data_IF_583859394084
#
_entry.id   IF_583859394084
#
_cell.length_a   1.000
_cell.length_b   1.000
_cell.length_c   1.000
_cell.angle_alpha   90.00
_cell.angle_beta   90.00
_cell.angle_gamma   90.00
#
_symmetry.space_group_name_H-M   'P 1'
#
loop_
_entity.id
_entity.type
_entity.pdbx_description
1 polymer ?
#
# COMPACT_ATOMS: atom_id res chain seq x y z
N UNK A 1 8.20 6.72 24.27
CA UNK A 1 7.77 5.21 24.06
C UNK A 1 8.58 4.35 25.45
N UNK A 2 8.07 3.76 25.75
CA UNK A 2 8.62 2.40 26.51
C UNK A 2 8.99 1.44 25.76
N UNK A 3 10.47 1.05 25.97
CA UNK A 3 11.70 0.32 25.34
C UNK A 3 10.73 -0.77 25.96
N UNK A 4 10.64 -1.43 24.43
CA UNK A 4 9.62 -2.85 24.35
C UNK A 4 8.28 -2.78 23.89
N UNK A 5 7.30 -2.26 24.06
CA UNK A 5 6.08 -1.87 23.12
C UNK A 5 6.77 -1.89 21.80
N UNK A 6 7.52 -1.48 21.46
CA UNK A 6 7.81 -0.78 19.80
C UNK A 6 8.05 -2.49 19.29
N UNK A 7 8.77 -3.53 19.68
CA UNK A 7 9.57 -4.71 19.97
C UNK A 7 8.13 -5.62 19.91
N UNK A 8 7.30 -5.15 20.24
CA UNK A 8 5.81 -6.29 20.71
C UNK A 8 5.08 -5.83 19.34
N UNK A 9 4.97 -5.14 18.90
CA UNK A 9 4.28 -4.17 17.38
C UNK A 9 5.03 -4.68 16.71
N UNK A 10 6.01 -4.70 16.07
CA UNK A 10 6.96 -5.25 15.24
C UNK A 10 6.88 -6.51 14.84
N UNK A 11 6.77 -7.11 16.07
CA UNK A 11 6.49 -8.93 16.35
C UNK A 11 5.09 -9.44 15.48
N UNK A 12 3.83 -8.67 16.45
CA UNK A 12 2.60 -8.88 16.05
C UNK A 12 2.65 -8.35 14.29
N UNK A 13 2.95 -6.84 14.39
CA UNK A 13 2.61 -7.15 12.72
C UNK A 13 3.28 -8.54 11.48
N UNK A 14 4.36 -8.59 12.20
CA UNK A 14 5.48 -9.62 11.41
C UNK A 14 4.67 -11.23 11.37
N UNK A 15 4.03 -11.38 12.60
CA UNK A 15 2.85 -12.62 12.49
C UNK A 15 2.20 -12.42 11.67
N UNK A 16 0.75 -11.49 11.62
CA UNK A 16 -0.14 -10.58 10.81
C UNK A 16 0.36 -11.13 9.19
N UNK A 17 1.46 -10.45 8.82
CA UNK A 17 1.76 -10.68 7.45
C UNK A 17 1.85 -11.95 7.20
N UNK A 18 2.11 -12.89 8.02
CA UNK A 18 2.45 -14.33 7.11
C UNK A 18 0.75 -15.03 7.80
N UNK A 19 -0.41 -14.36 8.51
CA UNK A 19 -0.82 -15.35 8.46
C UNK A 19 -2.29 -15.00 7.86
N UNK A 20 -2.46 -15.91 6.85
CA UNK A 20 -2.90 -16.18 5.16
C UNK A 20 -4.08 -16.29 5.72
N UNK A 21 -4.87 -17.04 6.40
CA UNK A 21 -5.89 -17.21 6.67
C UNK A 21 -6.83 -16.46 5.80
N UNK A 22 -8.36 -17.31 5.41
CA UNK A 22 -9.13 -16.29 4.57
C UNK A 22 -9.85 -15.27 5.39
N UNK A 23 -9.81 -15.63 6.89
CA UNK A 23 -10.64 -14.60 7.66
C UNK A 23 -9.87 -13.56 8.30
N UNK A 24 -8.46 -13.12 8.58
CA UNK A 24 -7.86 -12.53 8.45
C UNK A 24 -7.67 -10.70 8.11
N UNK A 25 -7.86 -9.92 8.40
CA UNK A 25 -7.84 -8.70 7.69
C UNK A 25 -6.46 -8.44 6.91
N UNK A 26 -6.86 -7.81 5.45
CA UNK A 26 -5.82 -7.61 4.99
C UNK A 26 -5.17 -6.03 5.14
N UNK A 27 -5.69 -5.45 6.15
CA UNK A 27 -5.15 -4.34 6.22
C UNK A 27 -4.99 -4.15 7.55
N UNK A 28 -3.64 -3.93 8.22
CA UNK A 28 -3.32 -3.61 9.51
C UNK A 28 -3.29 -1.86 9.46
N UNK A 29 -4.02 -1.37 10.76
CA UNK A 29 -4.24 0.31 10.89
C UNK A 29 -2.99 0.06 11.69
N UNK A 30 -2.17 0.99 11.53
CA UNK A 30 -0.82 1.61 13.17
C UNK A 30 -1.53 3.22 13.11
N UNK A 31 -2.08 3.16 14.19
CA UNK A 31 -2.35 4.59 14.74
C UNK A 31 -2.22 5.38 16.06
N UNK A 32 -1.66 5.75 16.65
CA UNK A 32 -1.00 6.96 17.39
C UNK A 32 -0.84 8.17 17.43
N UNK A 33 -0.59 8.67 18.65
CA UNK A 33 -0.19 10.33 19.07
C UNK A 33 1.05 10.67 17.72
N UNK A 34 1.40 11.70 17.30
CA UNK A 34 2.24 12.53 17.06
C UNK A 34 3.34 12.10 17.82
N UNK A 35 4.65 11.70 17.29
CA UNK A 35 6.25 11.66 17.33
C UNK A 35 5.95 10.53 18.32
N UNK A 36 5.31 9.40 18.66
CA UNK A 36 5.07 7.97 18.93
C UNK A 36 6.18 7.06 18.18
N UNK A 37 6.66 7.68 16.90
CA UNK A 37 7.79 6.79 16.31
C UNK A 37 6.75 5.74 14.97
N UNK A 38 6.06 5.82 14.69
CA UNK A 38 5.01 4.89 13.85
C UNK A 38 6.12 4.37 11.90
N UNK A 39 6.44 5.97 12.05
CA UNK A 39 7.32 5.97 11.04
C UNK A 39 8.61 4.99 11.08
N UNK A 40 8.90 4.97 11.82
CA UNK A 40 10.07 4.07 12.77
C UNK A 40 9.59 2.53 12.44
N UNK A 41 8.49 2.20 13.19
CA UNK A 41 8.06 1.15 12.64
C UNK A 41 7.90 0.87 11.60
N UNK A 42 7.39 1.59 10.75
CA UNK A 42 6.81 1.18 9.11
C UNK A 42 8.67 1.01 8.14
N UNK A 43 9.36 1.60 8.22
CA UNK A 43 10.38 1.51 7.72
C UNK A 43 10.71 0.28 8.41
N UNK A 44 11.18 -0.03 9.57
CA UNK A 44 11.60 -1.35 10.19
C UNK A 44 10.78 -2.46 9.79
N UNK A 45 9.66 -2.52 9.63
CA UNK A 45 8.98 -3.62 8.61
C UNK A 45 8.97 -3.60 7.39
N UNK A 46 9.69 -2.56 6.57
CA UNK A 46 9.58 -2.29 5.34
C UNK A 46 10.96 -2.97 4.88
N UNK A 47 12.19 -2.52 5.77
CA UNK A 47 13.11 -3.39 5.49
C UNK A 47 13.19 -4.58 5.82
N UNK A 48 12.19 -5.46 6.55
CA UNK A 48 11.81 -6.22 7.07
C UNK A 48 11.32 -7.46 6.38
N UNK A 49 10.39 -6.90 5.47
CA UNK A 49 9.94 -7.44 4.66
C UNK A 49 10.71 -7.17 2.83
N UNK A 50 11.46 -6.54 3.16
CA UNK A 50 12.74 -6.40 1.70
C UNK A 50 13.55 -8.11 1.52
N UNK A 51 13.94 -7.84 3.19
CA UNK A 51 15.26 -8.85 3.47
C UNK A 51 14.23 -10.17 2.91
N UNK A 52 12.83 -10.25 3.41
CA UNK A 52 12.51 -11.54 2.99
C UNK A 52 11.50 -12.02 1.94
N UNK A 53 11.88 -10.52 0.57
CA UNK A 53 11.35 -10.76 -0.06
C UNK A 53 9.41 -10.68 -0.85
N UNK A 54 8.77 -9.93 0.61
CA UNK A 54 7.85 -10.07 0.25
C UNK A 54 7.40 -8.08 0.82
N UNK A 55 8.13 -7.31 0.15
CA UNK A 55 7.86 -6.16 0.12
C UNK A 55 7.83 -6.21 -1.17
N UNK A 56 6.39 -5.59 -1.41
CA UNK A 56 5.42 -4.55 -2.75
C UNK A 56 5.79 -3.37 -3.27
N UNK A 57 5.66 -2.97 -2.08
CA UNK A 57 5.69 -0.98 -2.08
C UNK A 57 5.82 -0.77 -0.48
N UNK A 58 6.70 0.42 -0.82
CA UNK A 58 6.71 1.35 0.33
C UNK A 58 6.38 2.80 -0.23
N UNK A 59 5.38 3.56 0.58
CA UNK A 59 5.07 4.53 0.17
C UNK A 59 4.89 5.23 1.39
N UNK A 60 5.46 6.87 1.40
CA UNK A 60 5.11 7.60 2.51
C UNK A 60 4.83 8.83 1.93
N UNK A 61 3.61 9.68 2.51
CA UNK A 61 2.92 11.03 2.59
C UNK A 61 4.12 11.83 2.69
N UNK A 62 3.78 13.03 2.05
CA UNK A 62 4.54 13.83 2.51
C UNK A 62 3.82 15.46 2.46
N UNK A 63 3.58 16.01 3.64
CA UNK A 63 2.34 17.41 3.03
C UNK A 63 3.27 18.27 2.67
N UNK A 64 4.85 18.26 2.75
CA UNK A 64 5.57 19.66 2.31
C UNK A 64 5.45 19.34 0.86
N UNK A 65 5.43 18.29 0.33
CA UNK A 65 5.22 17.98 -1.09
C UNK A 65 3.97 17.70 -1.83
N UNK A 66 2.51 18.19 -1.00
CA UNK A 66 1.32 17.76 -1.53
C UNK A 66 0.80 17.86 -2.41
N UNK A 67 2.14 18.83 -3.56
CA UNK A 67 1.42 18.66 -5.08
C UNK A 67 2.18 17.51 -5.71
N UNK A 68 2.78 16.76 -5.13
CA UNK A 68 3.19 15.32 -5.67
C UNK A 68 3.30 13.96 -4.93
N UNK A 69 2.64 14.53 -3.52
CA UNK A 69 2.20 13.15 -2.41
C UNK A 69 0.76 13.23 -2.76
N UNK A 70 0.21 13.43 -3.77
CA UNK A 70 -1.31 13.18 -3.93
C UNK A 70 -1.70 11.56 -4.14
N UNK A 71 -3.29 11.02 -3.48
CA UNK A 71 -3.41 9.82 -3.70
C UNK A 71 -3.64 9.37 -4.77
N UNK A 72 -3.64 9.74 -6.12
CA UNK A 72 -3.29 9.32 -7.50
C UNK A 72 -1.73 8.80 -7.82
N UNK A 73 -0.83 10.37 -7.17
CA UNK A 73 0.43 9.86 -7.34
C UNK A 73 0.98 8.64 -6.29
N UNK A 74 0.55 8.30 -5.65
CA UNK A 74 0.50 7.26 -4.37
C UNK A 74 0.26 5.99 -5.15
N UNK A 75 -1.01 5.90 -5.98
CA UNK A 75 -1.31 4.63 -6.76
C UNK A 75 -0.28 4.01 -7.44
N UNK A 76 0.29 5.29 -8.56
CA UNK A 76 0.97 5.39 -9.80
C UNK A 76 2.70 4.70 -9.10
N UNK A 77 3.19 5.65 -7.99
CA UNK A 77 3.87 5.18 -7.03
C UNK A 77 4.22 3.51 -6.79
N UNK A 78 3.01 2.94 -6.43
CA UNK A 78 2.83 2.17 -5.47
C UNK A 78 2.95 0.89 -6.64
N UNK A 79 2.15 0.82 -7.55
CA UNK A 79 1.85 0.23 -8.83
C UNK A 79 3.45 0.24 -9.49
N UNK A 80 4.16 1.43 -9.59
CA UNK A 80 5.49 1.07 -10.34
C UNK A 80 6.69 0.30 -9.08
N UNK A 81 6.80 0.85 -7.94
CA UNK A 81 7.36 -0.51 -7.13
C UNK A 81 7.12 -1.55 -6.74
N UNK A 82 5.23 -2.12 -6.77
CA UNK A 82 5.42 -3.63 -7.05
C UNK A 82 5.65 -3.89 -8.10
N UNK A 83 5.56 -3.86 -9.51
CA UNK A 83 6.21 -3.89 -10.50
C UNK A 83 7.78 -4.29 -10.67
N UNK A 84 8.23 -3.57 -10.08
CA UNK A 84 9.92 -3.79 -9.49
C UNK A 84 10.19 -5.05 -8.86
N UNK A 85 9.41 -4.82 -7.66
CA UNK A 85 9.19 -6.35 -6.97
C UNK A 85 9.03 -7.68 -6.96
N UNK A 86 8.19 -7.38 -8.18
CA UNK A 86 7.03 -8.87 -8.72
C UNK A 86 6.76 -8.70 -10.26
N UNK A 87 7.97 -9.55 -11.02
CA UNK A 87 7.62 -9.68 -12.26
C UNK A 87 6.37 -10.04 -12.65
N UNK A 88 5.69 -10.80 -12.20
CA UNK A 88 4.10 -10.87 -12.77
C UNK A 88 3.37 -10.24 -12.84
N UNK A 89 3.41 -9.12 -11.57
CA UNK A 89 2.59 -7.77 -11.70
C UNK A 89 3.18 -7.15 -13.02
N UNK A 90 4.39 -6.74 -12.81
CA UNK A 90 4.94 -5.81 -14.06
C UNK A 90 4.35 -6.26 -15.47
N UNK A 91 4.44 -7.85 -15.51
CA UNK A 91 3.99 -8.17 -16.71
C UNK A 91 2.43 -8.13 -17.12
N UNK A 92 1.78 -8.35 -16.14
CA UNK A 92 0.18 -7.91 -16.54
C UNK A 92 -0.59 -6.40 -16.41
N UNK A 93 0.76 -5.49 -15.29
CA UNK A 93 0.49 -3.93 -15.68
C UNK A 93 0.84 -3.19 -17.03
N UNK A 94 2.37 -3.91 -17.37
CA UNK A 94 2.39 -3.76 -19.11
C UNK A 94 1.49 -3.58 -20.01
N UNK A 95 1.21 -5.20 -20.20
CA UNK A 95 -0.19 -5.40 -20.81
C UNK A 95 -1.68 -5.09 -21.11
N UNK A 96 -1.82 -3.94 -19.45
CA UNK A 96 -2.83 -2.88 -19.63
C UNK A 96 -2.80 -1.84 -19.95
N UNK A 97 -1.27 -1.32 -19.87
CA UNK A 97 -0.83 -0.09 -20.30
C UNK A 97 -0.25 0.06 -21.93
N UNK A 98 -0.38 -0.96 -22.21
CA UNK A 98 0.16 -1.44 -23.83
C UNK A 98 -1.08 -1.16 -24.51
N UNK A 99 -2.58 -1.52 -23.93
CA UNK A 99 -3.81 -1.58 -24.75
C UNK A 99 -4.52 -0.27 -24.07
N UNK A 100 -3.92 0.43 -23.13
CA UNK A 100 -4.42 2.11 -22.63
C UNK A 100 -3.44 2.72 -21.94
N UNK A 101 -2.53 3.09 -22.84
CA UNK A 101 -1.37 4.51 -21.74
C UNK A 101 -1.90 5.27 -21.15
N UNK A 102 -3.16 5.83 -21.01
CA UNK A 102 -3.61 6.43 -20.39
C UNK A 102 -4.21 6.43 -18.80
N UNK A 103 -4.60 4.82 -18.75
CA UNK A 103 -4.81 4.76 -17.39
C UNK A 103 -4.31 5.36 -16.12
N UNK A 104 -3.05 5.24 -16.66
CA UNK A 104 -2.18 5.65 -15.13
C UNK A 104 -2.63 7.75 -14.89
N UNK A 105 -3.20 8.27 -16.48
CA UNK A 105 -3.15 9.59 -16.00
C UNK A 105 -4.67 9.29 -15.28
N UNK A 106 -5.25 8.42 -15.40
CA UNK A 106 -6.80 8.23 -15.02
C UNK A 106 -7.52 9.93 -13.67
N UNK A 107 -8.46 10.59 -14.13
CA UNK A 107 -8.58 11.45 -13.09
C UNK A 107 -9.07 10.54 -12.05
N UNK A 108 -10.32 9.44 -12.16
CA UNK A 108 -10.17 8.57 -11.48
C UNK A 108 -9.77 7.87 -10.49
N UNK A 109 -9.81 8.32 -8.97
CA UNK A 109 -8.89 7.16 -8.19
C UNK A 109 -9.37 5.73 -8.59
N UNK A 110 -10.68 5.26 -8.43
CA UNK A 110 -11.22 4.21 -8.74
C UNK A 110 -11.04 3.37 -9.77
N UNK A 111 -10.74 4.14 -10.77
CA UNK A 111 -10.00 3.54 -12.19
C UNK A 111 -8.46 3.71 -12.02
N UNK A 112 -8.10 4.40 -11.59
CA UNK A 112 -6.38 4.26 -11.08
C UNK A 112 -5.92 2.70 -10.25
N UNK A 113 -7.03 2.44 -9.23
CA UNK A 113 -7.36 1.63 -8.32
C UNK A 113 -7.21 0.19 -9.19
N UNK A 114 -8.24 0.19 -9.54
CA UNK A 114 -8.76 -0.81 -10.74
C UNK A 114 -7.26 -1.15 -11.39
N UNK A 115 -6.97 -0.29 -12.58
CA UNK A 115 -6.21 -0.46 -13.29
C UNK A 115 -4.59 -1.00 -13.02
N UNK A 116 -4.59 0.12 -12.00
CA UNK A 116 -3.03 -0.19 -11.30
C UNK A 116 -2.52 -0.74 -10.63
N UNK A 117 -3.01 -1.49 -9.77
CA UNK A 117 -3.31 -2.01 -8.59
C UNK A 117 -4.37 -3.48 -8.76
N UNK A 118 -5.24 -3.40 -8.77
CA UNK A 118 -6.16 -4.47 -8.50
C UNK A 118 -6.15 -5.69 -9.86
N UNK A 119 -6.21 -4.84 -11.06
CA UNK A 119 -6.21 -6.18 -12.54
C UNK A 119 -4.60 -6.17 -12.36
N UNK A 120 -3.99 -6.16 -12.20
CA UNK A 120 -2.69 -7.01 -12.05
C UNK A 120 -2.06 -7.55 -10.97
N UNK A 121 -2.72 -7.07 -9.86
CA UNK A 121 -2.28 -8.16 -9.00
C UNK A 121 -3.22 -9.48 -9.00
N UNK A 122 -4.24 -9.37 -9.52
CA UNK A 122 -5.10 -10.78 -9.75
C UNK A 122 -4.22 -11.87 -10.90
N UNK A 123 -3.13 -11.34 -11.60
CA UNK A 123 -2.07 -12.18 -12.34
C UNK A 123 -1.27 -12.60 -11.79
N UNK A 124 -1.22 -12.33 -10.54
CA UNK A 124 0.36 -13.11 -9.33
C UNK A 124 -0.37 -14.17 -9.01
N UNK A 125 0.42 -14.62 -9.27
CA UNK A 125 0.56 -16.88 -8.90
C UNK A 125 1.52 -16.37 -7.79
N UNK A 126 1.76 -16.15 -6.73
CA UNK A 126 2.84 -16.32 -5.47
C UNK A 126 2.32 -16.70 -4.33
N UNK A 127 2.93 -17.88 -3.80
CA UNK A 127 2.24 -18.59 -2.53
C UNK A 127 2.48 -17.72 -1.44
N UNK A 128 3.20 -16.76 -1.34
CA UNK A 128 3.78 -15.68 0.00
C UNK A 128 3.13 -14.03 -0.49
N UNK A 129 3.43 -13.29 0.83
CA UNK A 129 2.79 -12.53 0.84
C UNK A 129 3.38 -11.52 0.20
N UNK A 130 2.25 -10.02 -0.16
CA UNK A 130 2.61 -8.56 -0.96
C UNK A 130 2.34 -8.38 0.04
N UNK A 131 3.37 -7.17 0.41
CA UNK A 131 2.94 -6.35 1.34
C UNK A 131 3.41 -4.86 1.40
N UNK A 132 2.26 -4.40 1.41
CA UNK A 132 2.22 -2.49 0.45
C UNK A 132 1.83 -1.82 2.24
N UNK A 133 2.96 -0.89 1.65
CA UNK A 133 3.50 0.04 3.57
C UNK A 133 2.96 1.59 2.73
N UNK A 134 1.74 2.17 3.49
CA UNK A 134 1.59 3.05 3.32
C UNK A 134 2.24 4.26 4.65
N UNK A 135 2.98 5.03 4.59
CA UNK A 135 3.24 6.09 5.90
C UNK A 135 2.88 7.26 6.01
N UNK A 136 2.52 7.92 7.37
CA UNK A 136 2.02 9.34 6.96
C UNK A 136 0.63 9.45 6.26
N UNK A 137 -0.25 8.59 6.59
CA UNK A 137 -1.42 8.63 5.19
C UNK A 137 -2.27 10.09 6.26
N UNK A 138 -2.52 10.07 7.26
CA UNK A 138 -2.65 11.68 7.85
C UNK A 138 -2.35 12.76 7.08
N UNK A 139 -1.12 12.58 6.10
CA UNK A 139 -0.42 13.68 5.42
C UNK A 139 -1.01 13.91 4.08
N UNK A 140 -1.87 12.93 3.85
CA UNK A 140 -2.59 12.86 2.48
C UNK A 140 -3.33 13.97 1.99
N UNK A 141 -3.86 14.52 2.31
CA UNK A 141 -4.87 15.59 2.77
C UNK A 141 -5.77 15.85 3.91
N UNK A 142 -6.47 16.62 3.81
CA UNK A 142 -7.25 17.08 5.27
C UNK A 142 -8.00 16.14 5.75
N UNK A 143 -8.53 15.51 6.80
CA UNK A 143 -9.75 15.08 7.45
C UNK A 143 -11.13 15.58 7.09
N UNK A 144 -11.13 16.58 6.98
CA UNK A 144 -12.42 17.28 6.79
C UNK A 144 -13.21 17.52 5.43
N UNK A 145 -14.64 17.11 5.47
CA UNK A 145 -14.98 16.88 3.85
C UNK A 145 -14.81 15.69 2.47
N UNK A 146 -15.30 15.76 1.95
CA UNK A 146 -14.68 15.03 1.08
C UNK A 146 -13.19 14.80 0.51
N UNK A 147 -12.43 15.44 0.59
CA UNK A 147 -11.31 15.64 1.06
C UNK A 147 -10.49 14.33 0.67
N UNK A 148 -9.01 14.87 -0.07
CA UNK A 148 -8.31 13.41 -0.57
C UNK A 148 -7.87 12.53 0.27
N UNK A 149 -7.58 12.54 1.49
CA UNK A 149 -7.65 11.69 2.45
C UNK A 149 -9.06 10.69 2.68
N UNK A 150 -9.87 11.16 2.62
CA UNK A 150 -11.13 10.42 2.95
C UNK A 150 -11.40 9.57 1.41
N UNK A 151 -11.36 10.50 0.50
CA UNK A 151 -11.41 9.29 -1.10
C UNK A 151 -10.42 8.54 -1.42
N UNK A 152 -8.87 8.59 -0.47
CA UNK A 152 -8.21 7.73 -0.71
C UNK A 152 -8.16 6.34 0.10
N UNK A 153 -9.17 6.46 1.61
CA UNK A 153 -9.26 5.33 2.42
C UNK A 153 -10.58 4.95 1.95
N UNK A 154 -11.55 5.46 1.25
CA UNK A 154 -12.93 4.75 0.62
C UNK A 154 -12.54 3.44 -0.41
N UNK A 155 -11.23 4.29 -1.10
CA UNK A 155 -10.60 3.31 -2.39
C UNK A 155 -9.88 2.38 -1.60
N UNK A 156 -8.91 2.62 -0.49
CA UNK A 156 -7.94 1.04 -0.13
C UNK A 156 -9.31 0.26 0.42
N UNK A 157 -9.92 0.85 1.46
CA UNK A 157 -11.35 0.13 1.77
C UNK A 157 -11.63 -0.65 1.25
N UNK A 158 -12.63 -0.69 0.31
CA UNK A 158 -13.37 -0.65 -1.03
C UNK A 158 -12.25 -1.91 -1.80
N UNK A 159 -11.75 -1.31 -2.22
CA UNK A 159 -10.65 -2.14 -3.32
C UNK A 159 -10.36 -3.61 -2.59
N UNK A 160 -9.51 -3.62 -1.13
CA UNK A 160 -9.34 -4.72 -0.58
C UNK A 160 -10.06 -6.07 -0.75
N UNK A 161 -11.03 -6.37 -1.48
CA UNK A 161 -12.29 -7.31 -1.98
C UNK A 161 -11.50 -7.72 -2.89
N UNK A 162 -11.34 -6.86 -3.92
CA UNK A 162 -10.47 -7.31 -4.94
C UNK A 162 -8.80 -7.81 -5.61
N UNK A 163 -8.28 -7.81 -4.38
CA UNK A 163 -6.82 -8.19 -4.15
C UNK A 163 -6.92 -9.51 -3.90
N UNK A 164 -5.89 -10.89 -4.50
CA UNK A 164 -5.62 -11.90 -3.74
C UNK A 164 -5.32 -11.92 -2.56
N UNK A 165 -5.63 -12.89 -1.78
CA UNK A 165 -5.72 -13.06 -0.84
C UNK A 165 -4.51 -12.95 0.46
N UNK A 166 -3.33 -13.24 -0.45
CA UNK A 166 -1.78 -12.81 -0.17
C UNK A 166 -1.44 -11.51 -0.63
N UNK A 167 -2.14 -10.17 -0.79
CA UNK A 167 -1.94 -8.93 -0.63
C UNK A 167 -2.67 -8.34 0.49
#
# INVERSE_FOLDING_TARGET
>A
CLEGTRVEIIHKISQWIYDMEANIPKIFFLHGPAGTGKSAIAHTIGKWCKDRGCLGAFFHFDRTFSMERTPSKALQSIAYNVAINLPQFRNGLVELLDKDPYLAGSISLQEQWESLIAKPAQLVNKSGPVVIIIDALDECGPQEGDGPRRKFLSILMEGMQGLPYNF
#
